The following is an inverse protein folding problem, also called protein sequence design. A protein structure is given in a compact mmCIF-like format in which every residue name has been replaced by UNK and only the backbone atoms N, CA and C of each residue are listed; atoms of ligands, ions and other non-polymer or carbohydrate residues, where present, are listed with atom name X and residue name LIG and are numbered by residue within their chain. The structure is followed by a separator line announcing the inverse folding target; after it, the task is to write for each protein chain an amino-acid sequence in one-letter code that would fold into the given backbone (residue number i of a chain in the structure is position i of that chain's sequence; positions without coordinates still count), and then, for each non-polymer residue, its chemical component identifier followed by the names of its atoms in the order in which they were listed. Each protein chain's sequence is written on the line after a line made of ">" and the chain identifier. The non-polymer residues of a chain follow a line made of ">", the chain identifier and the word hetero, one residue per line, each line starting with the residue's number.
data_IF_217493209463
#
_entry.id   IF_217493209463
#
_cell.length_a   1.000
_cell.length_b   1.000
_cell.length_c   1.000
_cell.angle_alpha   90.00
_cell.angle_beta   90.00
_cell.angle_gamma   90.00
#
_symmetry.space_group_name_H-M   'P 1'
#
loop_
_entity.id
_entity.type
_entity.pdbx_description
1 polymer ?
#
# COMPACT_ATOMS: atom_id res chain seq x y z
N UNK A 1 14.10 -33.94 -30.79
CA UNK A 1 13.78 -32.87 -30.87
C UNK A 1 12.50 -31.71 -30.65
N UNK A 2 11.88 -32.06 -30.99
CA UNK A 2 10.25 -31.65 -30.88
C UNK A 2 9.71 -31.92 -29.23
N UNK A 3 9.74 -33.08 -28.57
CA UNK A 3 9.44 -33.99 -27.68
C UNK A 3 10.58 -32.79 -26.40
N UNK A 4 11.29 -32.26 -26.61
CA UNK A 4 12.04 -31.40 -25.68
C UNK A 4 11.15 -30.17 -25.34
N UNK A 5 11.18 -29.06 -26.70
CA UNK A 5 10.16 -28.01 -27.03
C UNK A 5 8.98 -28.09 -26.62
N UNK A 6 7.84 -29.08 -26.83
CA UNK A 6 6.95 -29.29 -26.42
C UNK A 6 6.72 -29.28 -24.86
N UNK A 7 7.72 -30.00 -24.00
CA UNK A 7 8.12 -30.46 -22.56
C UNK A 7 7.96 -29.19 -21.88
N UNK A 8 8.67 -28.60 -22.53
CA UNK A 8 8.93 -26.95 -22.31
C UNK A 8 8.15 -25.86 -22.09
N UNK A 9 6.82 -25.95 -23.18
CA UNK A 9 5.90 -25.39 -23.52
C UNK A 9 5.14 -25.83 -22.44
N UNK A 10 4.36 -26.61 -22.71
CA UNK A 10 3.68 -27.18 -21.58
C UNK A 10 4.13 -27.19 -20.00
N UNK A 11 5.13 -26.53 -19.79
CA UNK A 11 5.08 -26.74 -18.12
C UNK A 11 5.19 -25.08 -17.73
N UNK A 12 5.28 -24.57 -19.22
CA UNK A 12 5.10 -22.72 -19.15
C UNK A 12 4.37 -22.32 -18.92
N UNK A 13 3.24 -23.52 -19.82
CA UNK A 13 1.75 -23.16 -19.42
C UNK A 13 0.97 -24.03 -19.01
N UNK A 14 1.22 -25.02 -18.30
CA UNK A 14 1.25 -25.90 -17.15
C UNK A 14 0.03 -25.91 -16.07
N UNK A 15 -0.71 -24.68 -16.17
CA UNK A 15 -1.97 -24.17 -15.62
C UNK A 15 -2.64 -23.46 -15.65
N UNK A 16 -2.89 -22.87 -17.58
CA UNK A 16 -3.35 -21.53 -17.76
C UNK A 16 -4.90 -22.58 -18.17
N UNK A 17 -5.67 -21.86 -17.67
CA UNK A 17 -7.14 -22.23 -17.75
C UNK A 17 -7.41 -21.25 -19.37
N UNK A 18 -8.71 -21.47 -20.21
CA UNK A 18 -9.03 -20.78 -21.67
C UNK A 18 -9.13 -19.76 -21.04
N UNK A 19 -8.37 -18.36 -21.63
CA UNK A 19 -8.84 -17.01 -20.86
C UNK A 19 -7.46 -16.65 -20.12
N UNK A 20 -6.99 -17.16 -19.07
CA UNK A 20 -6.01 -16.61 -18.33
C UNK A 20 -4.75 -16.03 -18.63
N UNK A 21 -4.20 -16.09 -20.11
CA UNK A 21 -2.99 -15.64 -20.59
C UNK A 21 -2.95 -14.28 -19.53
N UNK A 22 -2.03 -14.81 -18.54
CA UNK A 22 -1.48 -13.15 -17.87
C UNK A 22 -0.94 -12.39 -19.07
N UNK A 23 -1.89 -10.97 -19.03
CA UNK A 23 -0.68 -10.00 -19.54
C UNK A 23 1.01 -9.70 -19.66
N UNK A 24 1.44 -9.16 -20.47
CA UNK A 24 2.97 -8.39 -20.44
C UNK A 24 3.30 -8.45 -18.65
N UNK A 25 3.85 -8.40 -18.45
CA UNK A 25 4.02 -7.79 -16.61
C UNK A 25 4.45 -6.85 -16.79
N UNK A 26 3.94 -5.94 -15.72
CA UNK A 26 4.29 -4.63 -15.50
C UNK A 26 6.17 -4.21 -15.15
N UNK A 27 6.09 -3.12 -16.00
CA UNK A 27 8.01 -2.72 -15.67
C UNK A 27 8.34 -2.23 -14.44
N UNK A 28 9.19 -2.65 -14.24
CA UNK A 28 9.80 -2.25 -12.76
C UNK A 28 9.58 -1.01 -12.18
N UNK A 29 8.67 0.46 -12.54
CA UNK A 29 8.83 1.42 -12.52
C UNK A 29 6.71 1.88 -12.09
N UNK A 30 6.25 1.04 -13.06
CA UNK A 30 5.02 0.75 -12.76
C UNK A 30 4.32 -0.18 -11.89
N UNK A 31 5.35 -1.08 -11.34
CA UNK A 31 5.32 -2.13 -10.35
C UNK A 31 5.46 -1.16 -9.01
N UNK A 32 6.54 -0.69 -8.71
CA UNK A 32 6.55 0.44 -7.39
C UNK A 32 6.31 1.78 -7.56
N UNK A 33 5.48 1.86 -8.75
CA UNK A 33 4.40 3.02 -8.62
C UNK A 33 3.27 2.81 -7.91
N UNK A 34 2.86 1.60 -8.56
CA UNK A 34 1.46 0.75 -8.11
C UNK A 34 1.45 0.46 -6.86
N UNK A 35 2.52 -0.56 -6.45
CA UNK A 35 2.36 -1.17 -5.41
C UNK A 35 3.14 -0.30 -3.83
N UNK A 36 3.94 0.50 -3.99
CA UNK A 36 4.41 1.31 -2.79
C UNK A 36 4.28 2.83 -3.13
N UNK A 37 4.30 3.48 -4.10
CA UNK A 37 4.01 4.98 -4.29
C UNK A 37 2.67 5.45 -4.14
N UNK A 38 1.81 4.68 -4.88
CA UNK A 38 0.55 4.99 -4.98
C UNK A 38 -0.49 4.55 -3.65
N UNK A 39 0.14 3.84 -3.07
CA UNK A 39 -0.16 3.23 -1.22
C UNK A 39 -0.33 4.43 -0.16
N UNK A 40 1.42 4.70 -0.56
CA UNK A 40 1.82 5.30 0.36
C UNK A 40 1.64 7.47 0.09
N UNK A 41 1.05 7.53 -1.41
CA UNK A 41 0.85 8.57 -1.55
C UNK A 41 -0.79 8.98 -0.72
N UNK A 42 -1.95 8.12 -1.22
CA UNK A 42 -2.61 8.25 -0.51
C UNK A 42 -3.34 8.50 1.24
N UNK A 43 -2.15 7.22 1.22
CA UNK A 43 -2.23 7.45 3.58
C UNK A 43 -1.40 9.06 3.59
N UNK A 44 -0.56 9.45 2.43
CA UNK A 44 0.13 11.12 3.20
C UNK A 44 -0.91 12.38 2.64
N UNK A 45 -1.78 12.30 1.52
CA UNK A 45 -2.67 12.83 1.43
C UNK A 45 -3.56 12.84 2.14
N UNK A 46 -4.84 11.95 2.57
CA UNK A 46 -5.26 11.56 3.36
C UNK A 46 -4.75 11.89 4.89
N UNK A 47 -4.00 11.77 5.13
CA UNK A 47 -3.41 12.21 6.51
C UNK A 47 -3.19 13.74 6.61
N UNK A 48 -2.78 14.56 5.18
CA UNK A 48 -2.59 15.86 5.58
C UNK A 48 -3.94 16.77 5.19
N UNK A 49 -5.04 16.07 5.08
CA UNK A 49 -6.51 16.28 4.82
C UNK A 49 -6.90 16.36 6.41
N UNK A 50 -6.97 15.45 6.86
CA UNK A 50 -7.28 14.79 8.23
C UNK A 50 -6.70 15.89 9.15
N UNK A 51 -5.55 16.16 9.24
CA UNK A 51 -4.51 16.98 9.89
C UNK A 51 -4.95 18.66 9.90
N UNK A 52 -5.59 19.10 8.44
CA UNK A 52 -5.95 19.96 8.33
C UNK A 52 -7.19 20.09 8.83
N UNK A 53 -8.11 19.30 8.64
CA UNK A 53 -9.69 19.72 8.97
C UNK A 53 -9.95 19.30 10.77
N UNK A 54 -9.08 18.46 10.82
CA UNK A 54 -9.21 18.01 12.39
C UNK A 54 -8.04 18.53 13.44
N UNK A 55 -7.05 18.82 12.94
CA UNK A 55 -5.87 19.05 13.55
C UNK A 55 -6.13 20.72 14.94
N UNK A 56 -7.36 21.06 14.72
CA UNK A 56 -7.97 21.91 16.36
C UNK A 56 -7.52 21.06 17.33
N UNK A 57 -6.45 21.01 17.90
CA UNK A 57 -6.33 20.04 19.19
C UNK A 57 -6.38 21.14 20.37
N UNK A 58 -8.18 21.27 20.59
CA UNK A 58 -8.57 22.22 22.23
C UNK A 58 -6.52 22.44 22.72
N UNK A 59 -6.83 23.68 22.78
CA UNK A 59 -5.46 23.84 24.06
C UNK A 59 -5.72 23.53 25.39
N UNK A 60 -4.32 22.58 25.39
CA UNK A 60 -4.24 21.57 26.79
C UNK A 60 -4.78 22.69 27.93
N UNK A 61 -6.24 22.36 28.53
CA UNK A 61 -6.55 23.11 29.62
C UNK A 61 -5.45 23.09 30.85
N UNK A 62 -5.20 23.86 31.19
CA UNK A 62 -3.92 23.93 32.34
C UNK A 62 -4.66 22.68 33.04
N UNK A 63 -4.17 21.53 33.28
CA UNK A 63 -4.50 20.96 34.27
C UNK A 63 -3.93 21.44 35.55
N UNK A 64 -4.63 22.53 36.31
CA UNK A 64 -4.83 23.16 37.61
C UNK A 64 -3.73 21.92 38.61
N UNK A 65 -2.74 21.70 38.51
CA UNK A 65 -2.09 20.56 39.48
C UNK A 65 -3.23 21.07 40.52
N UNK A 66 -4.40 20.05 41.03
CA UNK A 66 -4.83 20.19 42.25
C UNK A 66 -4.00 18.91 43.00
N UNK A 67 -2.52 19.36 43.11
CA UNK A 67 -2.01 19.28 44.08
C UNK A 67 -2.70 20.00 45.35
N UNK A 68 -3.39 19.39 46.29
CA UNK A 68 -3.97 19.79 47.50
C UNK A 68 -2.72 20.06 48.54
N UNK A 69 -2.04 21.13 48.69
CA UNK A 69 -1.05 21.65 49.30
C UNK A 69 -1.60 21.72 50.59
N UNK A 70 -1.14 20.52 51.82
CA UNK A 70 -1.55 20.54 53.34
C UNK A 70 -0.53 21.22 53.54
N UNK A 71 -0.82 22.48 54.92
CA UNK A 71 0.00 23.29 55.46
C UNK A 71 -0.31 22.52 57.13
#
# INVERSE_FOLDING_TARGET
>A
MIHIASAIHTFAQGAQEDGTFAGEGLSAIETFAYFFAAPIGLFLAISVITYALTGERKKKEKISSVITSID
#
